data_IF_218710022019
#
_entry.id   IF_218710022019
#
_cell.length_a   1.000
_cell.length_b   1.000
_cell.length_c   1.000
_cell.angle_alpha   90.00
_cell.angle_beta   90.00
_cell.angle_gamma   90.00
#
_symmetry.space_group_name_H-M   'P 1'
#
loop_
_entity.id
_entity.type
_entity.pdbx_description
1 polymer ?
#
# COMPACT_ATOMS: atom_id res chain seq x y z
N UNK A 1 7.44 -10.35 -16.52
CA UNK A 1 7.83 -9.54 -15.36
C UNK A 1 6.46 -9.17 -15.38
N UNK A 2 6.14 -10.19 -13.58
CA UNK A 2 4.68 -9.67 -12.84
C UNK A 2 5.04 -8.02 -11.87
N UNK A 3 3.57 -8.01 -11.67
CA UNK A 3 3.82 -6.81 -10.82
C UNK A 3 3.35 -7.48 -8.89
N UNK A 4 3.78 -6.85 -7.82
CA UNK A 4 3.12 -7.09 -6.60
C UNK A 4 2.53 -6.26 -5.92
N UNK A 5 1.50 -6.58 -5.87
CA UNK A 5 0.24 -5.09 -5.07
C UNK A 5 0.72 -5.68 -3.17
N UNK A 6 1.16 -4.79 -2.87
CA UNK A 6 1.56 -5.43 -1.25
C UNK A 6 0.43 -3.98 -0.38
N UNK A 7 -0.66 -4.77 0.61
CA UNK A 7 -1.26 -4.32 1.23
C UNK A 7 -1.36 -5.06 2.60
N UNK A 8 -0.39 -4.27 3.35
CA UNK A 8 0.48 -5.08 4.98
C UNK A 8 0.70 -3.67 5.51
N UNK A 9 0.55 -3.95 6.74
CA UNK A 9 0.84 -2.94 7.41
C UNK A 9 0.00 -2.19 8.20
N UNK A 10 -1.40 -2.37 7.93
CA UNK A 10 -2.23 -1.73 7.94
C UNK A 10 -2.95 -2.09 9.41
N UNK A 11 -2.99 -2.88 10.30
CA UNK A 11 -2.95 -3.20 11.16
C UNK A 11 -1.84 -2.88 12.70
N UNK A 12 -1.00 -2.75 11.87
CA UNK A 12 0.32 -2.79 12.75
C UNK A 12 0.10 -0.96 13.52
N UNK A 13 1.43 -0.87 14.68
CA UNK A 13 1.56 -0.06 14.94
C UNK A 13 2.80 0.65 14.23
N UNK A 14 2.56 1.95 13.86
CA UNK A 14 2.71 2.69 13.26
C UNK A 14 4.67 3.15 13.90
N UNK A 15 5.41 2.03 14.27
CA UNK A 15 6.36 2.35 14.78
C UNK A 15 7.80 1.57 13.69
N UNK A 16 9.35 2.07 14.32
CA UNK A 16 10.40 1.84 13.70
C UNK A 16 10.57 0.12 13.52
N UNK A 17 9.69 -0.50 13.89
CA UNK A 17 9.73 -1.97 13.87
C UNK A 17 9.00 -2.17 12.72
N UNK A 18 7.78 -2.19 12.45
CA UNK A 18 7.48 -2.18 11.62
C UNK A 18 7.99 -1.71 9.90
N UNK A 19 8.51 -0.07 10.35
CA UNK A 19 8.88 0.22 9.19
C UNK A 19 10.62 -1.19 8.38
N UNK A 20 11.21 -1.49 9.71
CA UNK A 20 12.19 -2.34 9.34
C UNK A 20 11.44 -3.74 8.42
N UNK A 21 10.52 -3.91 9.09
CA UNK A 21 10.12 -5.63 8.47
C UNK A 21 9.36 -4.82 7.29
N UNK A 22 9.13 -4.29 6.93
CA UNK A 22 8.09 -4.21 5.64
C UNK A 22 9.44 -3.88 4.50
N UNK A 23 10.24 -2.75 5.01
CA UNK A 23 11.55 -2.68 4.36
C UNK A 23 12.30 -4.22 4.19
N UNK A 24 12.47 -4.76 4.95
CA UNK A 24 12.81 -6.07 4.80
C UNK A 24 11.80 -7.03 3.83
N UNK A 25 10.36 -6.71 4.14
CA UNK A 25 9.38 -7.63 3.02
C UNK A 25 10.30 -7.06 1.38
N UNK A 26 9.82 -5.50 1.94
CA UNK A 26 10.42 -5.39 0.13
C UNK A 26 11.50 -5.78 -0.81
N UNK A 27 12.97 -5.82 0.23
CA UNK A 27 14.11 -6.15 -0.59
C UNK A 27 14.07 -7.72 -0.69
N UNK A 28 13.25 -8.15 -0.14
CA UNK A 28 13.15 -9.94 -0.53
C UNK A 28 12.01 -10.34 -1.50
N UNK A 29 11.66 -9.11 -2.48
CA UNK A 29 10.37 -9.20 -3.39
C UNK A 29 11.37 -9.32 -4.64
N UNK A 30 11.78 -10.15 -5.62
CA UNK A 30 11.90 -9.78 -6.94
C UNK A 30 11.28 -9.38 -7.75
N UNK A 31 10.19 -8.83 -7.68
CA UNK A 31 9.37 -7.96 -8.93
C UNK A 31 9.93 -6.60 -8.86
N UNK A 32 10.03 -5.88 -10.01
CA UNK A 32 10.56 -4.84 -10.02
C UNK A 32 9.62 -3.92 -9.80
N UNK A 33 8.42 -4.47 -10.01
CA UNK A 33 7.12 -3.59 -10.38
C UNK A 33 6.17 -3.56 -9.15
N UNK A 34 6.22 -2.57 -7.93
CA UNK A 34 5.59 -2.94 -6.88
C UNK A 34 4.40 -1.52 -6.37
N UNK A 35 3.16 -1.72 -6.32
CA UNK A 35 2.42 -1.11 -5.43
C UNK A 35 1.74 -1.18 -4.47
N UNK A 36 1.83 0.11 -3.63
CA UNK A 36 2.06 -0.28 -2.08
C UNK A 36 0.42 0.48 -1.73
N UNK A 37 -0.81 -0.29 -1.19
CA UNK A 37 -1.87 0.09 -1.08
C UNK A 37 -1.61 0.74 0.37
N UNK A 38 -1.61 2.13 0.62
CA UNK A 38 -1.73 3.22 1.79
C UNK A 38 -3.23 2.72 2.83
N UNK A 39 -3.26 2.81 3.57
CA UNK A 39 -4.52 2.39 4.94
C UNK A 39 -4.61 3.89 4.66
N UNK A 40 -6.14 3.98 5.25
CA UNK A 40 -6.95 5.40 5.71
C UNK A 40 -6.34 5.77 6.77
N UNK A 41 -5.58 5.22 7.31
CA UNK A 41 -4.74 5.93 9.27
C UNK A 41 -3.23 6.28 8.13
N UNK A 42 -3.73 7.87 8.53
CA UNK A 42 -2.75 8.49 7.69
C UNK A 42 -1.10 8.60 8.26
N UNK A 43 -1.63 7.96 9.71
CA UNK A 43 0.06 7.52 10.26
C UNK A 43 0.59 6.60 9.68
N UNK A 44 -0.09 5.40 9.24
CA UNK A 44 0.28 4.01 9.05
C UNK A 44 0.48 4.67 7.20
N UNK A 45 -0.42 5.51 6.69
CA UNK A 45 -0.29 5.63 5.26
C UNK A 45 1.37 6.64 4.96
N UNK A 46 1.90 7.28 6.13
CA UNK A 46 3.07 8.07 5.59
C UNK A 46 3.63 7.22 5.80
N UNK A 47 3.82 6.29 6.89
CA UNK A 47 5.15 5.41 7.03
C UNK A 47 5.14 3.95 6.31
N UNK A 48 4.66 3.54 5.21
CA UNK A 48 4.10 2.47 4.16
C UNK A 48 4.63 3.51 2.82
N UNK A 49 4.37 4.63 2.91
CA UNK A 49 4.52 5.62 1.76
C UNK A 49 6.08 6.03 1.51
N UNK A 50 7.09 6.06 2.77
CA UNK A 50 8.46 6.30 3.01
C UNK A 50 8.96 5.33 2.52
N UNK A 51 8.46 4.29 2.71
CA UNK A 51 9.21 2.84 1.62
C UNK A 51 9.03 2.51 0.82
N UNK A 52 7.64 2.88 0.38
CA UNK A 52 7.43 2.90 -1.10
C UNK A 52 8.42 3.88 -2.26
N UNK A 53 8.92 5.05 -1.14
CA UNK A 53 9.66 6.14 -1.74
C UNK A 53 10.86 5.74 -1.94
N UNK A 54 11.07 5.12 -0.93
CA UNK A 54 12.76 4.37 -0.96
C UNK A 54 12.86 3.66 -2.22
N UNK A 55 11.47 2.70 -2.40
CA UNK A 55 12.20 1.90 -3.67
C UNK A 55 11.72 2.67 -5.22
N UNK A 56 11.34 3.29 -4.99
CA UNK A 56 10.73 3.55 -6.52
C UNK A 56 9.53 3.03 -6.51
N UNK A 57 8.62 2.43 -5.71
CA UNK A 57 7.54 1.82 -5.91
C UNK A 57 6.37 2.87 -5.93
N UNK A 58 5.21 2.75 -6.56
CA UNK A 58 4.25 3.07 -6.87
C UNK A 58 3.02 3.11 -5.47
N UNK A 59 1.93 3.91 -5.37
CA UNK A 59 1.38 3.73 -4.40
C UNK A 59 -0.51 3.99 -4.63
N UNK A 60 -1.19 2.93 -4.15
CA UNK A 60 -2.12 3.88 -4.19
C UNK A 60 -3.20 3.83 -2.90
N UNK A 61 -3.17 5.36 -2.14
CA UNK A 61 -3.79 5.35 -1.10
C UNK A 61 -5.65 5.17 -1.44
N UNK A 62 -5.90 4.22 -0.29
CA UNK A 62 -7.41 3.86 0.11
C UNK A 62 -7.82 5.35 0.52
N UNK A 63 -7.29 6.66 0.71
CA UNK A 63 -8.22 7.81 1.23
C UNK A 63 -8.93 7.98 -0.35
N UNK A 64 -8.47 8.06 -1.59
CA UNK A 64 -9.37 8.41 -2.29
C UNK A 64 -11.05 7.43 -2.87
N UNK A 65 -10.78 6.67 -1.69
CA UNK A 65 -11.92 6.05 -1.81
C UNK A 65 -12.83 5.96 -1.07
N UNK A 66 -14.29 5.98 -0.95
CA UNK A 66 -15.44 6.57 0.17
C UNK A 66 -15.44 5.13 1.19
N UNK A 67 -15.03 5.50 2.27
CA UNK A 67 -15.05 4.55 3.57
C UNK A 67 -16.53 4.63 4.39
N UNK A 68 -17.00 3.44 5.41
CA UNK A 68 -17.88 4.09 6.55
C UNK A 68 -17.06 4.01 7.78
N UNK A 69 -16.02 2.84 7.95
CA UNK A 69 -15.31 2.50 9.14
C UNK A 69 -13.92 3.17 9.02
N UNK A 70 -13.37 3.53 8.08
CA UNK A 70 -11.91 3.97 7.54
C UNK A 70 -10.92 3.39 7.47
N UNK A 71 -11.76 2.08 7.45
CA UNK A 71 -11.02 0.07 7.42
C UNK A 71 -10.78 -0.16 5.86
N UNK A 72 -12.23 -0.05 5.88
CA UNK A 72 -12.54 -0.51 3.94
C UNK A 72 -13.40 0.37 3.44
N UNK A 73 -12.97 0.51 2.28
CA UNK A 73 -13.50 1.02 1.02
C UNK A 73 -15.18 0.50 0.87
N UNK A 74 -15.66 1.29 0.47
CA UNK A 74 -17.32 1.05 0.05
C UNK A 74 -17.41 0.30 -0.82
N UNK A 75 -16.41 0.28 -1.69
CA UNK A 75 -16.67 -0.56 -3.10
C UNK A 75 -15.34 -0.79 -3.83
N UNK A 76 -14.80 -2.05 -3.32
CA UNK A 76 -13.78 -2.39 -3.82
C UNK A 76 -13.57 -2.31 -5.46
N UNK A 77 -14.79 -2.26 -6.46
CA UNK A 77 -14.11 -2.24 -7.78
C UNK A 77 -13.93 -1.11 -8.45
N UNK A 78 -14.20 0.39 -7.42
CA UNK A 78 -13.29 1.26 -7.71
C UNK A 78 -11.44 1.05 -7.30
N UNK A 79 -11.54 0.30 -6.45
CA UNK A 79 -10.01 0.26 -6.24
C UNK A 79 -9.56 -0.57 -7.35
N UNK A 80 -10.49 -1.75 -7.65
CA UNK A 80 -9.60 -2.45 -9.00
C UNK A 80 -9.82 -1.68 -10.26
N UNK A 81 -10.43 -0.80 -9.88
CA UNK A 81 -10.29 -0.37 -11.95
C UNK A 81 -9.46 0.61 -11.87
N UNK A 82 -8.28 1.35 -10.65
CA UNK A 82 -7.49 1.54 -10.95
C UNK A 82 -6.34 1.17 -10.63
N UNK A 83 -6.11 0.35 -10.59
CA UNK A 83 -4.78 -1.17 -10.31
C UNK A 83 -5.45 -2.05 -11.87
N UNK A 84 -6.08 -2.11 -12.92
CA UNK A 84 -5.95 -2.72 -13.95
C UNK A 84 -6.22 -1.80 -15.23
N UNK A 85 -4.89 -1.87 -16.03
CA UNK A 85 -4.89 -0.94 -17.07
C UNK A 85 -6.37 -1.27 -17.80
N UNK A 86 -6.80 -0.63 -18.34
CA UNK A 86 -7.96 -0.39 -19.33
C UNK A 86 -7.94 -1.16 -20.80
N UNK A 87 -8.33 -2.19 -20.75
CA UNK A 87 -8.44 -3.04 -22.30
C UNK A 87 -8.84 -2.21 -23.56
#
# INVERSE_FOLDING_TARGET
>A
YGTTLLAVGSNDEPSRLLALKLTRLRQNIPTQRAIWILPYSRTRAYLINSIAVTFGDETLDLARFQSKDRIHPVDYREVSAVLLPEH
#
